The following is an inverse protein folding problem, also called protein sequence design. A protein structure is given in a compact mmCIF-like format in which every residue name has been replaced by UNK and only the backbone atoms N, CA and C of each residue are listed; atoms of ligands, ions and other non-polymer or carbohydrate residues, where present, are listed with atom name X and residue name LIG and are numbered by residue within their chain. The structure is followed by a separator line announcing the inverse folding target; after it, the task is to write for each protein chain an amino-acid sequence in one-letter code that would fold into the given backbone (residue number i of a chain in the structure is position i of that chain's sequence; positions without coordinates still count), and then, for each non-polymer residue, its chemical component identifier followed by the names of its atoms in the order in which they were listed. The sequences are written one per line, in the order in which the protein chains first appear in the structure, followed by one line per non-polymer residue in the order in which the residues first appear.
data_IF_489085234706
#
_entry.id   IF_489085234706
#
_cell.length_a   1.000
_cell.length_b   1.000
_cell.length_c   1.000
_cell.angle_alpha   90.00
_cell.angle_beta   90.00
_cell.angle_gamma   90.00
#
_symmetry.space_group_name_H-M   'P 1'
#
loop_
_entity.id
_entity.type
_entity.pdbx_description
1 polymer ?
#
# COMPACT_ATOMS: atom_id res chain seq x y z
N UNK A 1 -19.73 -17.31 3.57
CA UNK A 1 -19.03 -16.03 4.24
C UNK A 1 -18.36 -15.40 3.51
N UNK A 2 -19.14 -14.27 3.22
CA UNK A 2 -18.74 -12.85 2.31
C UNK A 2 -17.90 -12.17 3.05
N UNK A 3 -16.67 -12.72 2.95
CA UNK A 3 -15.26 -11.47 3.22
C UNK A 3 -15.27 -10.20 2.82
N UNK A 4 -15.67 -9.16 4.05
CA UNK A 4 -15.83 -7.72 3.45
C UNK A 4 -14.75 -7.31 3.00
N UNK A 5 -14.60 -6.71 1.67
CA UNK A 5 -13.40 -6.51 1.49
C UNK A 5 -12.37 -5.34 2.37
N UNK A 6 -11.16 -5.67 2.68
CA UNK A 6 -10.45 -4.74 3.48
C UNK A 6 -10.43 -3.15 3.06
N UNK A 7 -11.16 -2.45 3.49
CA UNK A 7 -10.76 -1.19 3.41
C UNK A 7 -9.49 -0.88 3.59
N UNK A 8 -8.55 0.05 2.56
CA UNK A 8 -7.10 0.73 2.93
C UNK A 8 -7.37 1.49 3.75
N UNK A 9 -7.88 2.12 4.28
CA UNK A 9 -7.56 2.37 5.81
C UNK A 9 -8.06 1.30 7.13
N UNK A 10 -8.70 0.18 6.67
CA UNK A 10 -8.38 -0.84 8.19
C UNK A 10 -7.16 -1.34 7.81
N UNK A 11 -6.63 -2.12 6.28
CA UNK A 11 -5.34 -2.51 6.05
C UNK A 11 -4.42 -1.40 6.84
N UNK A 12 -4.09 0.17 6.59
CA UNK A 12 -3.42 0.81 6.97
C UNK A 12 -3.13 0.59 8.49
N UNK A 13 -4.75 0.82 9.40
CA UNK A 13 -4.62 0.62 10.82
C UNK A 13 -4.08 -0.67 11.46
N UNK A 14 -4.03 -1.67 10.87
CA UNK A 14 -3.67 -3.13 10.83
C UNK A 14 -2.26 -3.23 10.94
N UNK A 15 -1.85 -2.28 9.64
CA UNK A 15 -0.14 -2.22 9.84
C UNK A 15 0.54 -1.64 10.62
N UNK A 16 -0.40 -0.41 10.75
CA UNK A 16 0.15 0.53 11.75
C UNK A 16 0.49 -0.34 13.34
N UNK A 17 -0.77 -0.50 14.13
CA UNK A 17 -1.00 -1.15 15.15
C UNK A 17 0.44 -2.35 15.16
N UNK A 18 0.64 -3.55 13.97
CA UNK A 18 1.60 -4.30 14.17
C UNK A 18 2.73 -4.11 14.48
N UNK A 19 3.27 -3.12 13.24
CA UNK A 19 4.24 -2.13 13.69
C UNK A 19 4.45 -1.68 14.94
N UNK A 20 4.23 -0.76 15.33
CA UNK A 20 4.19 -0.54 16.89
C UNK A 20 4.07 -1.45 17.90
N UNK A 21 3.52 -2.48 17.84
CA UNK A 21 3.97 -3.52 18.48
C UNK A 21 5.19 -4.71 18.46
N UNK A 22 5.43 -4.67 17.57
CA UNK A 22 6.85 -5.47 16.91
C UNK A 22 8.00 -4.40 17.60
N UNK A 23 7.71 -3.12 17.04
CA UNK A 23 8.43 -1.98 18.10
C UNK A 23 8.76 -2.46 19.44
N UNK A 24 7.50 -2.10 20.32
CA UNK A 24 7.45 -1.87 21.28
C UNK A 24 8.01 -3.24 22.28
N UNK A 25 6.92 -4.32 21.86
CA UNK A 25 7.60 -5.68 22.43
C UNK A 25 8.83 -5.75 21.97
N UNK A 26 9.86 -5.69 20.84
CA UNK A 26 11.35 -5.95 20.42
C UNK A 26 11.80 -5.14 21.66
N UNK A 27 11.91 -3.77 21.61
CA UNK A 27 12.87 -2.95 22.20
C UNK A 27 12.17 -3.21 24.06
N UNK A 28 11.45 -3.49 24.01
CA UNK A 28 10.96 -3.36 25.67
C UNK A 28 11.70 -5.13 26.20
N UNK A 29 11.66 -6.27 25.58
CA UNK A 29 12.45 -7.20 25.28
C UNK A 29 13.63 -7.19 25.15
N UNK A 30 14.20 -6.75 24.44
CA UNK A 30 15.82 -5.97 24.04
C UNK A 30 16.14 -5.57 25.40
N UNK A 31 15.31 -4.45 25.85
CA UNK A 31 16.05 -3.54 27.09
C UNK A 31 16.18 -4.80 28.10
N UNK A 32 15.17 -5.83 28.13
CA UNK A 32 15.09 -6.37 29.89
C UNK A 32 16.07 -7.40 29.83
N UNK A 33 16.54 -7.89 28.38
CA UNK A 33 17.35 -9.05 28.34
C UNK A 33 18.90 -9.04 28.28
N UNK A 34 19.15 -7.46 27.76
CA UNK A 34 20.26 -7.18 27.47
C UNK A 34 20.69 -5.31 27.60
N UNK A 35 21.22 -5.48 28.94
CA UNK A 35 20.91 -3.91 29.69
C UNK A 35 22.32 -3.39 29.32
N UNK A 36 22.95 -4.33 29.04
CA UNK A 36 24.75 -3.84 28.74
C UNK A 36 24.45 -2.94 27.55
N UNK A 37 24.05 -3.74 26.41
CA UNK A 37 23.89 -2.71 25.47
C UNK A 37 22.49 -1.94 24.76
N UNK A 38 21.16 -1.98 25.48
CA UNK A 38 20.26 -1.32 25.75
C UNK A 38 19.90 -0.45 27.50
N UNK A 39 21.16 0.40 27.79
CA UNK A 39 20.91 1.17 28.98
C UNK A 39 19.80 1.38 29.20
N UNK A 40 19.27 2.17 28.41
CA UNK A 40 17.57 2.71 28.25
C UNK A 40 16.79 1.96 27.79
N UNK A 41 15.14 2.19 27.95
CA UNK A 41 13.91 1.54 27.49
C UNK A 41 14.27 2.12 25.53
N UNK A 42 14.66 3.69 26.00
CA UNK A 42 14.59 4.70 24.62
C UNK A 42 15.65 3.91 23.53
N UNK A 43 16.61 3.04 24.24
CA UNK A 43 17.93 2.44 23.19
C UNK A 43 16.95 1.30 22.48
N UNK A 44 16.66 0.23 23.87
CA UNK A 44 15.72 -1.05 23.03
C UNK A 44 14.54 -0.43 21.70
N UNK A 45 13.81 0.47 21.98
CA UNK A 45 12.87 1.05 21.04
C UNK A 45 13.62 1.72 20.08
N UNK A 46 14.28 2.65 19.98
CA UNK A 46 15.25 3.03 19.00
C UNK A 46 16.08 1.72 17.84
N UNK A 47 16.58 0.93 18.62
CA UNK A 47 17.19 -0.25 17.94
C UNK A 47 16.45 -0.67 17.41
N UNK A 48 14.91 -1.40 17.59
CA UNK A 48 13.46 -1.98 17.41
C UNK A 48 13.19 -1.51 15.98
N UNK A 49 12.50 -0.03 16.03
CA UNK A 49 12.53 0.95 15.23
C UNK A 49 12.74 0.56 13.77
N UNK A 50 14.48 0.84 14.02
CA UNK A 50 15.12 1.02 12.87
C UNK A 50 15.09 -0.43 12.03
N UNK A 51 15.26 -1.88 13.13
CA UNK A 51 15.77 -2.68 12.69
C UNK A 51 14.43 -2.94 11.91
N UNK A 52 12.94 -2.90 12.80
CA UNK A 52 11.03 -3.34 11.65
C UNK A 52 11.26 -2.45 10.60
N UNK A 53 12.14 -1.21 10.76
CA UNK A 53 12.05 -0.56 9.37
C UNK A 53 12.90 -0.57 8.46
N UNK A 54 14.21 -1.52 8.34
CA UNK A 54 15.13 -2.13 7.81
C UNK A 54 16.28 -1.10 7.57
N UNK A 55 15.85 0.01 8.52
CA UNK A 55 17.11 1.19 8.22
C UNK A 55 18.70 0.88 8.71
N UNK A 56 18.63 0.14 9.89
CA UNK A 56 19.57 0.05 10.18
C UNK A 56 20.82 0.84 10.53
N UNK A 57 21.14 2.01 11.00
CA UNK A 57 22.11 2.71 11.44
C UNK A 57 22.72 1.82 12.13
N UNK A 58 22.78 1.20 13.38
CA UNK A 58 24.00 0.24 13.54
C UNK A 58 24.82 0.76 14.78
N UNK A 59 23.94 1.80 15.42
CA UNK A 59 24.71 2.79 16.41
C UNK A 59 24.57 2.00 17.97
N UNK A 60 23.08 1.47 17.67
CA UNK A 60 23.00 1.01 19.20
C UNK A 60 22.45 -1.23 18.29
N UNK A 61 23.18 -1.88 18.72
CA UNK A 61 22.79 -3.40 18.49
C UNK A 61 22.96 -4.57 19.53
N UNK A 62 22.76 -5.07 19.64
CA UNK A 62 22.67 -6.39 20.36
C UNK A 62 23.98 -7.20 20.79
N UNK A 63 24.84 -7.23 21.22
CA UNK A 63 26.57 -7.90 21.53
C UNK A 63 26.26 -9.31 21.76
N UNK A 64 25.13 -9.63 22.78
CA UNK A 64 25.14 -10.78 23.41
C UNK A 64 24.22 -11.76 22.81
N UNK A 65 24.54 -13.28 22.63
CA UNK A 65 23.83 -14.64 21.96
C UNK A 65 22.26 -14.33 22.10
N UNK A 66 22.03 -13.80 23.18
CA UNK A 66 20.07 -13.53 23.48
C UNK A 66 19.75 -12.62 22.73
N UNK A 67 20.17 -11.46 22.81
CA UNK A 67 20.00 -10.46 21.99
C UNK A 67 19.87 -10.20 20.76
N UNK A 68 20.90 -11.16 19.90
CA UNK A 68 20.65 -11.91 18.63
C UNK A 68 19.73 -12.45 18.32
N UNK A 69 19.27 -12.93 19.11
CA UNK A 69 17.81 -14.21 18.76
C UNK A 69 16.94 -13.42 18.73
N UNK A 70 16.57 -12.72 19.16
CA UNK A 70 15.57 -11.26 19.82
C UNK A 70 15.62 -10.50 18.52
N UNK A 71 16.92 -10.37 17.97
CA UNK A 71 17.03 -9.28 17.15
C UNK A 71 16.37 -10.11 15.53
N UNK A 72 17.23 -11.49 15.93
CA UNK A 72 16.62 -12.46 14.61
C UNK A 72 15.05 -12.27 14.25
N UNK A 73 14.16 -12.39 15.42
CA UNK A 73 12.74 -12.33 15.12
C UNK A 73 12.69 -11.15 14.87
N UNK A 74 12.71 -10.12 15.59
CA UNK A 74 12.49 -8.63 14.95
C UNK A 74 12.25 -8.24 13.21
N UNK A 75 13.86 -8.55 12.99
CA UNK A 75 14.09 -8.55 11.46
C UNK A 75 13.18 -9.48 10.87
N UNK A 76 12.83 -10.83 11.25
CA UNK A 76 12.00 -11.93 10.14
C UNK A 76 10.64 -11.43 10.36
N UNK A 77 10.61 -10.58 11.71
CA UNK A 77 8.79 -9.89 11.38
C UNK A 77 8.94 -8.54 11.13
N UNK A 78 9.85 -8.37 10.82
CA UNK A 78 10.30 -6.60 10.34
C UNK A 78 9.74 -6.66 8.37
N UNK A 79 10.48 -7.77 7.75
CA UNK A 79 10.43 -8.45 6.77
C UNK A 79 9.19 -8.92 5.79
N UNK A 80 8.53 -9.75 6.95
CA UNK A 80 7.30 -10.29 6.51
C UNK A 80 6.24 -9.12 6.60
N UNK A 81 6.08 -8.47 7.49
CA UNK A 81 5.90 -7.01 7.59
C UNK A 81 5.75 -6.43 6.36
N UNK A 82 6.82 -6.19 5.91
CA UNK A 82 6.86 -4.90 4.54
C UNK A 82 6.99 -5.87 3.28
N UNK A 83 6.54 -7.11 3.62
CA UNK A 83 6.14 -7.79 1.93
C UNK A 83 4.39 -8.01 2.36
N UNK A 84 3.74 -7.69 3.15
CA UNK A 84 2.36 -7.68 3.33
C UNK A 84 2.01 -6.34 2.90
N UNK A 85 2.60 -5.25 3.30
CA UNK A 85 2.40 -4.27 3.02
C UNK A 85 2.51 -4.16 1.28
N UNK A 86 2.83 -4.37 0.72
CA UNK A 86 3.71 -4.42 -0.37
C UNK A 86 2.88 -5.02 -1.33
N UNK A 87 2.70 -6.31 -0.80
CA UNK A 87 1.03 -7.03 -1.68
C UNK A 87 -0.15 -6.22 -1.62
N UNK A 88 -0.54 -6.27 -0.43
CA UNK A 88 -1.64 -5.63 -0.24
C UNK A 88 -1.87 -4.17 -0.73
N UNK A 89 -0.74 -3.26 -1.11
CA UNK A 89 -1.13 -1.69 -1.99
C UNK A 89 -0.82 -2.36 -3.23
N UNK A 90 0.03 -2.79 -3.88
CA UNK A 90 -0.14 -4.00 -5.23
C UNK A 90 -1.76 -4.39 -5.60
N UNK A 91 -2.17 -5.26 -4.52
CA UNK A 91 -4.01 -5.44 -4.72
C UNK A 91 -4.68 -4.36 -5.01
N UNK A 92 -4.46 -3.10 -3.46
CA UNK A 92 -5.39 -2.07 -3.96
C UNK A 92 -5.00 -1.77 -5.32
N UNK A 93 -4.04 -0.99 -5.91
CA UNK A 93 -4.01 -0.58 -7.01
C UNK A 93 -4.45 -1.30 -8.19
N UNK A 94 -4.62 -2.54 -8.50
CA UNK A 94 -5.17 -3.82 -9.54
C UNK A 94 -6.55 -3.13 -9.24
N UNK A 95 -6.71 -3.84 -8.02
CA UNK A 95 -8.51 -3.35 -7.86
C UNK A 95 -9.50 -2.25 -8.36
N UNK A 96 -8.22 -1.22 -8.06
CA UNK A 96 -8.38 0.27 -8.59
C UNK A 96 -8.54 0.75 -10.09
N UNK A 97 -7.64 -0.17 -10.79
CA UNK A 97 -7.56 -0.08 -12.39
C UNK A 97 -8.72 -0.90 -13.02
N UNK A 98 -9.15 -1.91 -12.54
CA UNK A 98 -9.80 -3.05 -12.69
C UNK A 98 -11.69 -2.19 -12.57
N UNK A 99 -11.85 -1.53 -11.54
CA UNK A 99 -12.61 -0.59 -11.57
C UNK A 99 -12.51 0.30 -12.68
N UNK A 100 -12.10 0.85 -12.95
CA UNK A 100 -12.06 1.81 -14.14
C UNK A 100 -11.82 1.48 -15.21
N UNK A 101 -11.23 0.14 -15.71
CA UNK A 101 -11.33 -0.24 -16.81
C UNK A 101 -13.13 -0.37 -17.44
N UNK A 102 -14.08 -1.00 -17.38
CA UNK A 102 -15.32 -0.82 -17.78
C UNK A 102 -16.09 1.07 -17.71
N UNK A 103 -15.83 1.62 -17.08
CA UNK A 103 -16.44 3.04 -17.28
C UNK A 103 -15.59 3.60 -18.58
N UNK A 104 -14.29 3.11 -18.41
CA UNK A 104 -13.27 3.96 -19.73
C UNK A 104 -13.77 3.41 -21.11
N UNK A 105 -14.19 1.77 -21.14
CA UNK A 105 -14.58 1.78 -21.98
C UNK A 105 -16.23 2.14 -22.49
N UNK A 106 -17.06 2.10 -21.60
CA UNK A 106 -18.67 2.45 -22.01
C UNK A 106 -18.10 4.36 -22.13
N UNK A 107 -17.37 4.73 -21.77
CA UNK A 107 -17.44 6.10 -22.44
C UNK A 107 -16.66 6.37 -23.55
N UNK A 108 -15.92 5.60 -24.01
CA UNK A 108 -15.47 5.69 -25.59
C UNK A 108 -16.40 5.04 -26.59
N UNK A 109 -17.15 3.97 -25.72
CA UNK A 109 -18.53 3.32 -27.00
C UNK A 109 -19.77 4.55 -26.95
N UNK A 110 -19.72 5.68 -25.62
CA UNK A 110 -20.89 6.24 -25.84
C UNK A 110 -20.15 7.93 -26.49
N UNK A 111 -18.93 7.95 -26.91
CA UNK A 111 -18.11 9.11 -27.29
C UNK A 111 -18.16 8.78 -29.32
N UNK A 112 -18.02 7.38 -29.12
CA UNK A 112 -18.09 6.65 -30.54
C UNK A 112 -20.21 6.93 -31.24
N UNK A 113 -20.83 6.59 -30.32
CA UNK A 113 -21.95 6.81 -30.86
C UNK A 113 -22.41 7.97 -30.60
N UNK A 114 -22.20 9.31 -30.18
CA UNK A 114 -22.29 10.75 -30.23
C UNK A 114 -21.40 11.36 -31.78
N UNK A 115 -20.39 10.71 -32.01
CA UNK A 115 -19.79 11.16 -33.32
C UNK A 115 -20.39 10.74 -34.41
N UNK A 116 -20.79 9.25 -34.32
CA UNK A 116 -21.92 9.11 -35.70
C UNK A 116 -23.04 9.74 -35.93
N UNK A 117 -23.89 10.08 -34.62
CA UNK A 117 -24.85 10.87 -34.99
C UNK A 117 -24.60 11.95 -35.69
N UNK A 118 -23.32 12.54 -34.96
CA UNK A 118 -23.07 14.17 -35.59
C UNK A 118 -22.98 13.84 -36.61
N UNK A 119 -22.19 13.50 -37.38
CA UNK A 119 -21.72 13.20 -39.01
C UNK A 119 -22.94 13.03 -39.49
N UNK A 120 -23.98 11.79 -39.12
CA UNK A 120 -25.23 11.67 -39.64
C UNK A 120 -26.33 12.82 -39.88
N UNK A 121 -26.32 13.81 -38.69
CA UNK A 121 -26.78 15.26 -38.86
C UNK A 121 -26.04 16.49 -39.62
N UNK A 122 -24.56 16.05 -40.07
CA UNK A 122 -23.65 17.16 -41.07
C UNK A 122 -24.15 16.49 -42.06
N UNK A 123 -24.23 15.48 -42.47
CA UNK A 123 -24.74 14.86 -43.78
C UNK A 123 -26.02 14.94 -44.32
N UNK A 124 -27.09 15.31 -43.61
CA UNK A 124 -28.51 15.60 -43.56
C UNK A 124 -28.45 17.28 -43.88
N UNK A 125 -27.64 17.74 -43.25
CA UNK A 125 -27.53 19.25 -43.28
C UNK A 125 -26.71 19.78 -44.94
N UNK A 126 -26.09 19.33 -45.11
CA UNK A 126 -25.25 19.24 -46.42
C UNK A 126 -26.69 18.72 -47.75
N UNK A 127 -27.55 17.90 -47.71
CA UNK A 127 -28.52 17.54 -48.56
C UNK A 127 -29.38 18.81 -48.32
N UNK A 128 -29.56 19.25 -47.34
CA UNK A 128 -30.75 20.05 -47.34
C UNK A 128 -30.58 21.69 -47.86
N UNK A 129 -29.46 21.99 -47.92
CA UNK A 129 -28.68 23.37 -48.11
C UNK A 129 -28.64 23.20 -49.68
N UNK A 130 -27.93 22.16 -50.55
CA UNK A 130 -27.83 21.78 -51.78
C UNK A 130 -29.68 21.66 -52.23
N UNK A 131 -30.46 21.27 -51.62
CA UNK A 131 -31.84 21.29 -52.08
C UNK A 131 -32.38 22.56 -52.44
N UNK A 132 -32.47 23.38 -51.23
CA UNK A 132 -32.42 25.13 -50.82
C UNK A 132 -31.78 26.03 -51.73
N UNK A 133 -30.62 25.41 -52.52
CA UNK A 133 -29.91 26.06 -53.35
C UNK A 133 -30.15 25.75 -55.01
N UNK A 134 -31.01 25.08 -55.32
CA UNK A 134 -32.18 24.69 -56.88
C UNK A 134 -33.02 25.58 -56.88
#
# INVERSE_FOLDING_TARGET
MRRRPLTARRAALIIGCYTALVTFAGGLIGWLVDRKDFPTLGDGLWWSLQTVTTVGYGDVVPSSGTGRVIGAFVMISGIAFLTVITAAVTAALIESARRRGPRAAEQTELLGEVSSRLSAIEARLDELARRDGE
#
